data_IF_789160694300
#
_entry.id   IF_789160694300
#
_cell.length_a   1.000
_cell.length_b   1.000
_cell.length_c   1.000
_cell.angle_alpha   90.00
_cell.angle_beta   90.00
_cell.angle_gamma   90.00
#
_symmetry.space_group_name_H-M   'P 1'
#
loop_
_entity.id
_entity.type
_entity.pdbx_description
1 polymer ?
#
# COMPACT_ATOMS: atom_id res chain seq x y z
N UNK A 1 -21.32 -16.26 2.81
CA UNK A 1 -19.99 -16.65 1.94
C UNK A 1 -21.43 -17.28 0.71
N UNK A 2 -22.16 -18.27 0.84
CA UNK A 2 -23.10 -19.04 0.68
C UNK A 2 -24.26 -18.22 -0.12
N UNK A 3 -25.21 -17.64 0.42
CA UNK A 3 -26.34 -16.70 -0.15
C UNK A 3 -25.60 -15.68 -1.16
N UNK A 4 -24.82 -15.15 -1.17
CA UNK A 4 -23.83 -13.85 -1.83
C UNK A 4 -23.56 -14.75 -3.63
N UNK A 5 -22.62 -15.83 -3.51
CA UNK A 5 -22.63 -16.67 -4.88
C UNK A 5 -23.94 -17.36 -5.24
N UNK A 6 -24.98 -17.90 -4.57
CA UNK A 6 -25.75 -17.90 -5.43
C UNK A 6 -26.85 -16.94 -6.07
N UNK A 7 -26.77 -15.54 -5.24
CA UNK A 7 -27.20 -14.43 -6.10
C UNK A 7 -26.65 -14.07 -7.76
N UNK A 8 -25.24 -13.84 -7.11
CA UNK A 8 -24.48 -13.66 -8.62
C UNK A 8 -24.72 -14.75 -9.22
N UNK A 9 -24.49 -15.79 -9.44
CA UNK A 9 -24.95 -16.76 -10.25
C UNK A 9 -25.82 -17.23 -10.82
N UNK A 10 -27.32 -16.68 -10.02
CA UNK A 10 -28.33 -16.56 -10.91
C UNK A 10 -28.00 -15.16 -11.56
N UNK A 11 -27.96 -14.21 -11.20
CA UNK A 11 -27.86 -12.92 -12.00
C UNK A 11 -27.26 -13.20 -13.60
N UNK A 12 -25.88 -14.09 -13.50
CA UNK A 12 -24.95 -14.50 -14.60
C UNK A 12 -26.56 -15.64 -15.60
N UNK A 13 -26.45 -16.33 -15.38
CA UNK A 13 -27.56 -16.97 -16.11
C UNK A 13 -28.51 -16.94 -16.76
N UNK A 14 -29.39 -15.72 -15.97
CA UNK A 14 -29.98 -14.94 -16.49
C UNK A 14 -30.04 -13.71 -17.58
N UNK A 15 -28.35 -13.34 -17.47
CA UNK A 15 -27.96 -12.15 -18.31
C UNK A 15 -27.42 -13.17 -19.39
N UNK A 16 -27.22 -14.26 -19.15
CA UNK A 16 -26.25 -14.97 -20.33
C UNK A 16 -27.72 -15.63 -21.29
N UNK A 17 -29.01 -15.91 -20.81
CA UNK A 17 -30.07 -16.37 -21.09
C UNK A 17 -30.80 -15.32 -22.46
N UNK A 18 -30.29 -14.36 -21.83
CA UNK A 18 -31.33 -12.84 -22.41
C UNK A 18 -30.58 -12.58 -23.81
N UNK A 19 -28.73 -12.67 -23.51
CA UNK A 19 -28.06 -12.22 -24.53
C UNK A 19 -28.19 -13.86 -25.52
N UNK A 20 -28.61 -14.44 -25.45
CA UNK A 20 -27.99 -15.82 -26.31
C UNK A 20 -30.08 -15.82 -26.95
N UNK A 21 -31.28 -14.88 -26.50
CA UNK A 21 -32.79 -14.86 -27.09
C UNK A 21 -32.36 -13.38 -27.87
N UNK A 22 -31.04 -12.81 -27.59
CA UNK A 22 -30.99 -10.97 -28.27
C UNK A 22 -32.39 -10.38 -27.83
N UNK A 23 -32.62 -10.53 -26.45
CA UNK A 23 -33.44 -9.83 -25.50
C UNK A 23 -32.93 -8.55 -24.63
N UNK A 24 -32.40 -7.72 -25.56
CA UNK A 24 -31.23 -6.85 -24.75
C UNK A 24 -32.37 -5.77 -24.37
N UNK A 25 -33.23 -4.99 -24.74
CA UNK A 25 -34.70 -3.94 -24.06
C UNK A 25 -34.79 -4.81 -22.72
N UNK A 26 -34.91 -6.31 -22.69
CA UNK A 26 -35.39 -6.77 -21.39
C UNK A 26 -34.29 -6.67 -20.47
N UNK A 27 -33.16 -7.18 -20.99
CA UNK A 27 -32.03 -7.50 -20.21
C UNK A 27 -31.51 -5.78 -19.31
N UNK A 28 -31.69 -4.75 -20.19
CA UNK A 28 -31.28 -2.83 -19.98
C UNK A 28 -32.39 -2.95 -19.16
N UNK A 29 -33.38 -3.37 -18.98
CA UNK A 29 -34.72 -2.96 -17.89
C UNK A 29 -34.49 -3.76 -16.67
N UNK A 30 -33.76 -4.96 -16.65
CA UNK A 30 -33.42 -5.74 -15.51
C UNK A 30 -31.71 -5.31 -14.46
N UNK A 31 -31.19 -4.71 -15.93
CA UNK A 31 -29.84 -4.63 -14.68
C UNK A 31 -29.98 -3.26 -14.37
N UNK A 32 -30.96 -2.38 -14.70
CA UNK A 32 -31.44 -0.61 -13.79
C UNK A 32 -31.69 -1.36 -12.52
N UNK A 33 -31.98 -2.57 -11.95
CA UNK A 33 -32.36 -3.62 -10.56
C UNK A 33 -31.39 -3.55 -9.53
N UNK A 34 -30.39 -3.94 -10.56
CA UNK A 34 -28.84 -4.10 -9.92
C UNK A 34 -27.81 -3.15 -9.48
N UNK A 35 -26.68 -3.59 -8.22
CA UNK A 35 -25.84 -2.59 -8.03
C UNK A 35 -25.02 -3.03 -8.90
N UNK A 36 -24.10 -1.75 -9.29
CA UNK A 36 -23.04 -1.84 -10.75
C UNK A 36 -22.01 -2.91 -10.24
N UNK A 37 -21.61 -3.32 -9.18
CA UNK A 37 -20.26 -3.98 -8.41
C UNK A 37 -21.14 -5.28 -8.79
N UNK A 38 -22.27 -5.57 -8.63
CA UNK A 38 -22.66 -7.26 -9.20
C UNK A 38 -22.91 -7.55 -10.61
N UNK A 39 -23.01 -5.90 -11.52
CA UNK A 39 -23.13 -5.88 -12.79
C UNK A 39 -21.30 -6.75 -12.94
N UNK A 40 -20.74 -6.14 -12.94
CA UNK A 40 -19.34 -6.22 -13.07
C UNK A 40 -18.72 -7.49 -12.79
N UNK A 41 -19.29 -7.73 -11.62
CA UNK A 41 -18.58 -9.61 -11.61
C UNK A 41 -19.43 -10.73 -12.42
N UNK A 42 -20.82 -10.08 -12.80
CA UNK A 42 -20.93 -10.85 -13.74
C UNK A 42 -20.26 -10.32 -15.07
N UNK A 43 -19.73 -9.38 -15.78
CA UNK A 43 -19.22 -8.93 -17.02
C UNK A 43 -18.02 -9.61 -16.72
N UNK A 44 -16.87 -9.65 -15.55
CA UNK A 44 -16.25 -10.49 -15.86
C UNK A 44 -16.06 -12.41 -16.04
N UNK A 45 -17.16 -12.79 -15.71
CA UNK A 45 -17.60 -13.76 -15.96
C UNK A 45 -18.26 -14.55 -17.44
N UNK A 46 -18.57 -13.22 -18.09
CA UNK A 46 -18.86 -13.46 -19.82
C UNK A 46 -17.43 -13.74 -20.62
N UNK A 47 -17.66 -14.50 -21.84
CA UNK A 47 -16.72 -14.34 -23.12
C UNK A 47 -16.92 -12.76 -23.42
N UNK A 48 -15.67 -12.57 -23.84
CA UNK A 48 -14.81 -11.12 -24.70
C UNK A 48 -16.69 -10.96 -26.10
N UNK A 49 -16.76 -11.61 -26.55
CA UNK A 49 -18.06 -11.11 -27.31
C UNK A 49 -19.64 -10.65 -26.96
N UNK A 50 -20.02 -11.31 -25.40
CA UNK A 50 -21.33 -10.64 -24.54
C UNK A 50 -20.74 -10.05 -24.12
N UNK A 51 -19.62 -10.05 -23.29
CA UNK A 51 -18.65 -8.93 -22.35
C UNK A 51 -19.10 -7.89 -22.93
N UNK A 52 -18.88 -7.62 -24.83
CA UNK A 52 -18.81 -6.21 -25.22
C UNK A 52 -20.10 -5.61 -25.33
N UNK A 53 -21.54 -6.65 -25.74
CA UNK A 53 -22.77 -6.54 -25.86
C UNK A 53 -23.49 -6.01 -24.51
N UNK A 54 -23.24 -6.54 -23.69
CA UNK A 54 -23.51 -6.31 -22.51
C UNK A 54 -23.37 -4.82 -21.77
N UNK A 55 -22.04 -4.47 -21.99
CA UNK A 55 -21.53 -3.22 -21.75
C UNK A 55 -21.97 -2.54 -22.83
N UNK A 56 -21.97 -2.35 -24.16
CA UNK A 56 -22.92 -1.57 -25.13
C UNK A 56 -24.10 -1.02 -24.56
N UNK A 57 -24.83 -2.06 -24.06
CA UNK A 57 -26.23 -1.99 -23.71
C UNK A 57 -26.62 -0.91 -22.37
N UNK A 58 -25.61 -1.17 -21.34
CA UNK A 58 -25.73 -0.48 -20.23
C UNK A 58 -25.92 1.52 -20.02
N UNK A 59 -26.89 1.44 -19.06
CA UNK A 59 -27.00 3.22 -18.81
C UNK A 59 -25.07 3.83 -18.92
N UNK A 60 -25.25 5.34 -18.99
CA UNK A 60 -23.82 5.79 -19.39
C UNK A 60 -23.74 5.56 -17.69
N UNK A 61 -24.05 6.22 -16.52
CA UNK A 61 -23.69 6.56 -15.30
C UNK A 61 -22.94 4.93 -14.96
N UNK A 62 -23.51 3.70 -15.68
CA UNK A 62 -22.93 2.20 -14.90
C UNK A 62 -22.38 1.90 -15.66
N UNK A 63 -22.06 2.32 -17.14
CA UNK A 63 -20.78 2.10 -18.11
C UNK A 63 -19.87 2.77 -17.20
N UNK A 64 -20.08 4.47 -16.85
CA UNK A 64 -18.60 4.75 -16.25
C UNK A 64 -18.30 4.10 -15.43
N UNK A 65 -19.30 4.32 -14.12
CA UNK A 65 -18.84 3.49 -12.77
C UNK A 65 -17.68 1.96 -13.07
N UNK A 66 -18.62 1.34 -14.12
CA UNK A 66 -17.94 -0.26 -14.42
C UNK A 66 -16.00 0.43 -14.93
N UNK A 67 -16.07 1.16 -15.94
CA UNK A 67 -14.57 1.78 -16.49
C UNK A 67 -14.18 2.00 -15.71
N UNK A 68 -14.27 2.85 -14.45
CA UNK A 68 -13.51 3.02 -13.24
C UNK A 68 -12.76 2.08 -12.63
N UNK A 69 -13.62 1.18 -12.69
CA UNK A 69 -12.88 -0.15 -12.04
C UNK A 69 -12.04 -0.96 -12.54
N UNK A 70 -12.04 -0.78 -14.18
CA UNK A 70 -11.24 -1.78 -15.32
C UNK A 70 -9.82 -1.12 -15.18
N UNK A 71 -9.16 -2.73 -14.75
CA UNK A 71 -7.99 -2.38 -15.80
C UNK A 71 -7.28 -2.57 -17.21
N UNK A 72 -6.21 -1.38 -17.14
CA UNK A 72 -6.37 -1.20 -18.83
C UNK A 72 -6.55 -2.23 -20.28
N UNK A 73 -6.41 -3.22 -20.03
CA UNK A 73 -5.97 -3.99 -21.14
C UNK A 73 -8.07 -4.27 -21.38
N UNK A 74 -8.81 -4.56 -20.36
CA UNK A 74 -10.16 -4.47 -20.36
C UNK A 74 -11.19 -3.42 -20.76
N UNK A 75 -10.29 -2.41 -20.17
CA UNK A 75 -10.81 -0.95 -20.58
C UNK A 75 -10.69 -0.56 -22.35
N UNK A 76 -9.74 -1.01 -22.58
CA UNK A 76 -9.75 -1.13 -24.13
C UNK A 76 -10.37 -2.22 -24.74
N UNK A 77 -10.66 -3.14 -24.02
CA UNK A 77 -11.43 -4.57 -25.07
C UNK A 77 -12.76 -4.02 -25.27
N UNK A 78 -13.40 -3.17 -23.69
CA UNK A 78 -14.83 -2.82 -23.76
C UNK A 78 -15.29 -1.84 -24.55
N UNK A 79 -14.09 -0.44 -24.82
CA UNK A 79 -14.37 0.62 -25.94
C UNK A 79 -14.07 0.58 -27.00
N UNK A 80 -13.13 -0.56 -27.82
CA UNK A 80 -12.39 -0.59 -28.65
C UNK A 80 -13.39 -0.68 -30.35
N UNK A 81 -14.46 -1.99 -30.07
CA UNK A 81 -15.60 -2.15 -30.90
C UNK A 81 -16.98 -0.40 -30.85
N UNK A 82 -16.51 0.38 -30.21
CA UNK A 82 -17.70 0.62 -29.89
C UNK A 82 -17.89 1.92 -30.99
N UNK A 83 -18.95 2.72 -30.99
CA UNK A 83 -18.82 4.39 -31.60
C UNK A 83 -18.19 5.44 -31.27
N UNK A 84 -17.57 5.83 -31.65
CA UNK A 84 -16.52 7.37 -30.60
C UNK A 84 -17.65 8.24 -29.76
N UNK A 85 -19.01 8.36 -31.04
CA UNK A 85 -19.51 9.35 -29.89
C UNK A 85 -20.16 8.91 -28.61
N UNK A 86 -20.35 7.54 -28.79
CA UNK A 86 -20.89 6.98 -27.56
C UNK A 86 -19.93 6.67 -26.24
N UNK A 87 -18.75 6.36 -26.62
CA UNK A 87 -17.65 6.61 -25.58
C UNK A 87 -17.25 7.33 -25.22
N UNK A 88 -17.29 8.78 -25.63
CA UNK A 88 -17.13 10.10 -25.55
C UNK A 88 -18.59 10.60 -24.39
N UNK A 89 -19.61 9.84 -24.80
CA UNK A 89 -20.84 10.29 -23.72
C UNK A 89 -21.01 9.47 -22.61
N UNK A 90 -19.87 8.60 -22.78
CA UNK A 90 -19.62 7.35 -21.32
C UNK A 90 -18.21 8.48 -20.22
N UNK A 91 -17.31 8.37 -21.11
CA UNK A 91 -16.20 9.83 -20.49
C UNK A 91 -16.83 10.75 -19.83
N UNK A 92 -17.88 11.48 -20.36
CA UNK A 92 -18.35 12.98 -19.84
C UNK A 92 -19.23 11.88 -18.49
N UNK A 93 -19.51 10.76 -18.09
CA UNK A 93 -20.11 11.06 -16.94
C UNK A 93 -19.27 10.30 -16.01
N UNK A 94 -17.71 9.91 -16.28
CA UNK A 94 -16.60 9.61 -15.53
C UNK A 94 -16.02 10.75 -14.84
N UNK A 95 -15.31 10.40 -13.85
CA UNK A 95 -14.37 11.14 -13.07
C UNK A 95 -13.12 11.68 -13.89
N UNK A 96 -12.98 12.68 -14.03
CA UNK A 96 -11.21 13.00 -14.76
C UNK A 96 -10.02 12.51 -13.98
N UNK A 97 -10.41 12.02 -12.50
CA UNK A 97 -9.39 12.03 -11.38
C UNK A 97 -9.02 10.10 -12.04
N UNK A 98 -10.38 9.24 -11.84
CA UNK A 98 -10.46 7.80 -12.32
C UNK A 98 -10.19 7.52 -13.85
N UNK A 99 -10.40 8.75 -14.61
CA UNK A 99 -9.46 8.52 -16.22
C UNK A 99 -8.08 8.61 -16.00
N UNK A 100 -7.67 9.54 -14.97
CA UNK A 100 -6.25 9.81 -15.44
C UNK A 100 -5.85 8.75 -14.79
N UNK A 101 -6.22 8.10 -13.40
CA UNK A 101 -5.60 6.79 -12.83
C UNK A 101 -5.25 5.76 -13.87
N UNK A 102 -6.51 5.29 -14.63
CA UNK A 102 -6.34 4.24 -15.79
C UNK A 102 -5.49 4.71 -16.74
N UNK A 103 -5.47 6.00 -17.28
CA UNK A 103 -4.27 6.32 -18.65
C UNK A 103 -3.34 6.65 -17.91
N UNK A 104 -2.72 6.57 -16.50
CA UNK A 104 -1.69 6.58 -16.21
C UNK A 104 -0.49 4.98 -16.52
N UNK A 105 -1.33 4.00 -16.20
CA UNK A 105 -1.22 2.44 -16.22
C UNK A 105 -0.86 2.22 -17.94
N UNK A 106 -1.58 2.40 -18.59
CA UNK A 106 -1.48 2.81 -20.06
C UNK A 106 -0.38 2.94 -20.53
N UNK A 107 0.01 2.03 -22.06
CA UNK A 107 1.01 2.59 -22.89
C UNK A 107 1.22 4.12 -23.77
N UNK A 108 1.55 4.61 -23.51
CA UNK A 108 1.78 5.99 -24.40
C UNK A 108 0.92 6.02 -25.86
N UNK A 109 0.92 5.06 -26.81
CA UNK A 109 -0.01 5.50 -27.50
C UNK A 109 -1.54 4.91 -27.83
N UNK A 110 -1.56 4.32 -26.10
CA UNK A 110 -2.91 4.03 -26.20
C UNK A 110 -3.80 5.26 -25.29
N UNK A 111 -2.86 5.59 -24.37
CA UNK A 111 -3.56 7.12 -23.39
C UNK A 111 -3.65 7.96 -24.90
N UNK A 112 -3.01 8.17 -25.84
CA UNK A 112 -2.96 9.69 -26.92
C UNK A 112 -4.12 9.02 -27.57
N UNK A 113 -4.42 7.41 -27.86
CA UNK A 113 -5.78 7.52 -28.40
C UNK A 113 -7.02 7.65 -27.82
N UNK A 114 -7.05 7.57 -26.51
CA UNK A 114 -8.62 8.34 -25.07
C UNK A 114 -8.26 9.57 -25.37
N UNK A 115 -6.70 10.35 -25.30
CA UNK A 115 -6.98 11.60 -24.51
C UNK A 115 -7.38 12.07 -26.45
N UNK A 116 -7.23 11.60 -27.86
CA UNK A 116 -8.15 12.52 -29.00
C UNK A 116 -9.45 12.22 -28.70
N UNK A 117 -9.98 11.13 -28.20
CA UNK A 117 -11.31 11.20 -27.61
C UNK A 117 -12.23 11.74 -27.29
N UNK A 118 -11.61 12.42 -26.03
CA UNK A 118 -12.35 13.20 -24.75
C UNK A 118 -12.36 14.95 -25.68
N UNK A 119 -13.11 15.59 -25.05
CA UNK A 119 -13.08 16.60 -25.23
C UNK A 119 -12.55 17.73 -24.64
N UNK A 120 -12.09 18.95 -25.43
CA UNK A 120 -10.49 19.67 -25.30
C UNK A 120 -10.29 20.39 -23.78
N UNK A 121 -11.31 20.46 -23.19
CA UNK A 121 -11.52 21.20 -21.66
C UNK A 121 -10.91 19.41 -20.91
N UNK A 122 -11.39 18.84 -21.12
CA UNK A 122 -11.12 17.52 -20.24
C UNK A 122 -9.66 16.98 -20.53
N UNK A 123 -9.25 17.47 -21.82
CA UNK A 123 -8.22 16.98 -22.30
C UNK A 123 -6.86 17.97 -21.81
N UNK A 124 -7.21 19.06 -21.47
CA UNK A 124 -5.98 19.78 -20.89
C UNK A 124 -5.94 19.49 -19.55
N UNK A 125 -7.02 19.06 -18.74
CA UNK A 125 -6.95 18.62 -17.52
C UNK A 125 -6.31 17.65 -17.02
N UNK A 126 -6.85 16.49 -17.76
CA UNK A 126 -6.01 14.58 -17.83
C UNK A 126 -4.54 15.58 -17.84
N UNK A 127 -4.45 15.88 -19.01
CA UNK A 127 -2.65 16.21 -19.16
C UNK A 127 -2.48 16.32 -17.88
N UNK A 128 -2.78 17.93 -17.42
CA UNK A 128 -2.25 18.09 -16.29
C UNK A 128 -2.30 17.12 -14.62
N UNK A 129 -3.59 16.54 -14.62
CA UNK A 129 -3.17 15.14 -13.36
C UNK A 129 -2.24 13.99 -14.09
N UNK A 130 -1.93 14.03 -15.10
CA UNK A 130 -0.67 13.17 -16.04
C UNK A 130 0.33 13.67 -15.59
N UNK A 131 1.16 14.97 -15.36
CA UNK A 131 1.78 15.47 -15.68
C UNK A 131 2.16 15.14 -13.60
N UNK A 132 2.23 15.12 -13.05
CA UNK A 132 2.01 14.22 -11.78
C UNK A 132 3.01 13.49 -11.38
N UNK A 133 4.40 13.27 -10.57
CA UNK A 133 4.78 11.84 -10.16
C UNK A 133 3.66 11.04 -9.33
N UNK A 134 4.20 9.98 -10.17
CA UNK A 134 3.05 8.67 -8.98
C UNK A 134 3.58 8.46 -8.11
N UNK A 135 2.66 8.18 -7.10
CA UNK A 135 2.64 7.94 -5.87
C UNK A 135 2.67 9.59 -4.73
N UNK A 136 2.43 10.50 -5.42
CA UNK A 136 1.80 11.69 -4.79
C UNK A 136 0.86 11.82 -4.29
N UNK A 137 0.36 13.43 -3.59
CA UNK A 137 -0.98 14.00 -3.27
C UNK A 137 -1.88 14.39 -4.69
N UNK A 138 -1.03 14.68 -5.60
CA UNK A 138 -1.20 15.37 -7.03
C UNK A 138 -1.50 14.15 -8.00
N UNK A 139 -0.96 12.79 -7.94
CA UNK A 139 -1.45 11.94 -8.78
C UNK A 139 -2.83 11.13 -8.17
N UNK A 140 -2.79 10.95 -7.17
CA UNK A 140 -4.16 10.61 -6.54
C UNK A 140 -5.73 12.09 -6.51
N UNK A 141 -5.61 12.38 -6.35
CA UNK A 141 -6.22 13.57 -6.45
C UNK A 141 -7.20 13.79 -7.45
N UNK A 142 -8.54 14.26 -6.65
CA UNK A 142 -9.62 14.70 -8.28
C UNK A 142 -10.08 16.00 -8.10
N UNK A 143 -10.31 16.76 -9.78
CA UNK A 143 -10.72 17.93 -9.09
C UNK A 143 -12.38 17.98 -9.26
N UNK A 144 -13.36 17.20 -9.21
CA UNK A 144 -14.60 17.12 -8.84
C UNK A 144 -15.16 17.99 -7.30
N UNK A 145 -14.46 19.34 -6.90
CA UNK A 145 -14.77 19.75 -5.75
C UNK A 145 -15.24 21.29 -6.09
N UNK A 146 -16.70 21.78 -5.02
CA UNK A 146 -17.47 22.76 -4.74
C UNK A 146 -15.99 23.56 -4.03
N UNK A 147 -16.44 24.94 -4.69
CA UNK A 147 -15.76 25.93 -3.78
C UNK A 147 -16.61 27.30 -3.89
N UNK A 148 -16.67 28.00 -2.74
CA UNK A 148 -17.33 29.44 -2.59
C UNK A 148 -16.31 30.02 -2.14
N UNK A 149 -16.64 31.37 -2.69
CA UNK A 149 -15.86 32.60 -2.11
C UNK A 149 -15.98 33.48 -1.10
N UNK A 150 -15.36 33.77 0.23
CA UNK A 150 -15.30 33.64 1.56
C UNK A 150 -15.99 34.88 1.70
N UNK A 151 -16.15 35.83 0.64
CA UNK A 151 -17.38 36.98 0.76
C UNK A 151 -18.65 37.16 0.84
N UNK A 152 -19.34 36.10 0.03
CA UNK A 152 -20.07 35.66 -0.51
C UNK A 152 -21.19 35.57 0.94
N UNK A 153 -22.50 36.02 0.62
CA UNK A 153 -23.41 35.39 1.46
C UNK A 153 -23.89 33.74 1.76
N UNK A 154 -24.73 33.37 2.87
CA UNK A 154 -24.88 31.94 2.83
C UNK A 154 -26.04 31.77 1.47
N UNK A 155 -26.86 32.62 1.41
CA UNK A 155 -27.82 32.34 -0.38
C UNK A 155 -27.26 32.37 -1.11
N UNK A 156 -25.99 33.20 -1.25
CA UNK A 156 -25.35 33.50 -2.74
C UNK A 156 -24.43 32.27 -3.12
N UNK A 157 -24.00 31.96 -1.56
CA UNK A 157 -23.35 30.43 -1.85
C UNK A 157 -23.60 29.61 -2.28
N UNK A 158 -25.10 29.04 -1.71
CA UNK A 158 -25.87 28.17 -2.50
C UNK A 158 -26.50 27.98 -3.46
N UNK A 159 -26.63 29.48 -3.87
CA UNK A 159 -27.09 29.58 -5.15
C UNK A 159 -25.84 28.93 -6.03
N UNK A 160 -24.44 29.13 -6.03
CA UNK A 160 -23.19 29.36 -6.55
C UNK A 160 -23.16 27.44 -6.69
N UNK A 161 -23.38 26.85 -5.39
CA UNK A 161 -23.35 25.50 -5.48
C UNK A 161 -23.96 23.92 -5.91
N UNK A 162 -25.61 24.85 -6.29
CA UNK A 162 -26.55 23.78 -6.97
C UNK A 162 -25.71 24.21 -8.57
N UNK A 163 -25.25 25.56 -8.96
CA UNK A 163 -24.84 25.22 -10.60
C UNK A 163 -23.60 24.30 -10.64
N UNK A 164 -23.11 24.32 -9.50
CA UNK A 164 -21.36 23.58 -9.60
C UNK A 164 -21.83 22.47 -9.70
N UNK A 165 -22.56 22.30 -8.60
CA UNK A 165 -22.32 20.65 -7.92
C UNK A 165 -23.33 19.37 -8.70
N UNK A 166 -23.29 19.80 -10.18
CA UNK A 166 -23.35 18.84 -10.54
C UNK A 166 -22.45 17.95 -11.44
N UNK A 167 -21.34 18.73 -11.40
CA UNK A 167 -20.27 17.90 -11.90
C UNK A 167 -19.49 17.77 -10.89
N UNK A 168 -19.55 17.77 -9.44
CA UNK A 168 -18.63 17.28 -7.99
C UNK A 168 -18.85 15.89 -8.28
N UNK A 169 -17.57 15.11 -7.91
CA UNK A 169 -17.32 13.55 -7.35
C UNK A 169 -17.63 14.05 -5.57
N UNK A 170 -17.63 15.08 -5.31
CA UNK A 170 -18.35 15.35 -3.71
C UNK A 170 -18.64 16.38 -2.76
N UNK A 171 -19.69 16.51 -2.19
CA UNK A 171 -20.02 18.02 -2.20
C UNK A 171 -20.84 17.99 -0.08
N UNK A 172 -19.07 16.62 0.31
CA UNK A 172 -19.77 17.01 1.45
C UNK A 172 -18.79 18.02 2.62
N UNK A 173 -18.16 18.65 1.99
CA UNK A 173 -17.31 19.30 2.13
C UNK A 173 -17.14 20.41 0.77
N UNK A 174 -17.24 21.69 1.34
CA UNK A 174 -17.26 23.06 0.46
C UNK A 174 -16.38 24.42 0.95
N UNK A 175 -15.58 24.23 0.03
CA UNK A 175 -14.35 24.49 -0.06
C UNK A 175 -13.98 25.77 -0.20
N UNK A 176 -13.86 27.09 0.77
CA UNK A 176 -13.75 28.11 0.74
C UNK A 176 -12.28 29.06 0.36
N UNK A 177 -12.19 29.95 -0.75
CA UNK A 177 -10.91 30.37 -1.17
C UNK A 177 -11.00 32.16 -0.71
N UNK A 178 -10.48 32.74 -0.62
CA UNK A 178 -10.26 34.07 -0.82
C UNK A 178 -10.24 34.44 -2.38
N UNK A 179 -9.88 36.09 -2.34
CA UNK A 179 -9.58 36.26 -3.51
C UNK A 179 -8.54 36.29 -4.12
N UNK A 180 -7.86 35.59 -4.25
CA UNK A 180 -6.25 35.43 -4.93
C UNK A 180 -6.19 33.42 -4.89
N UNK A 181 -7.69 32.90 -4.86
CA UNK A 181 -7.80 31.49 -5.01
C UNK A 181 -7.28 30.54 -4.34
N UNK A 182 -6.73 31.06 -3.03
CA UNK A 182 -6.33 30.65 -1.75
C UNK A 182 -7.36 29.66 -1.05
N UNK A 183 -6.86 28.65 -0.31
CA UNK A 183 -7.77 27.47 0.36
C UNK A 183 -7.71 28.27 1.96
N UNK A 184 -8.30 29.04 2.61
CA UNK A 184 -8.24 30.02 3.87
C UNK A 184 -9.46 29.22 4.80
N UNK A 185 -10.10 28.43 3.79
CA UNK A 185 -11.43 27.75 5.19
C UNK A 185 -12.37 26.67 4.41
N UNK A 186 -13.01 25.53 5.26
CA UNK A 186 -13.92 24.73 4.99
C UNK A 186 -14.89 24.75 5.77
N UNK A 187 -16.01 24.45 4.97
CA UNK A 187 -17.42 24.24 5.71
C UNK A 187 -18.24 22.96 4.99
N UNK A 188 -18.82 21.79 6.25
CA UNK A 188 -19.93 21.38 5.71
C UNK A 188 -21.46 21.29 5.13
N UNK A 189 -21.33 20.90 4.32
CA UNK A 189 -23.10 20.93 3.79
C UNK A 189 -24.17 21.37 4.63
N UNK A 190 -23.91 20.92 5.98
CA UNK A 190 -24.60 21.06 6.69
C UNK A 190 -25.18 22.36 7.52
N UNK A 191 -23.23 22.91 8.02
CA UNK A 191 -23.24 23.74 8.85
C UNK A 191 -24.00 24.81 7.49
N UNK A 192 -23.76 24.85 6.09
CA UNK A 192 -24.04 25.84 5.50
C UNK A 192 -26.04 25.60 5.64
N UNK A 193 -26.48 24.78 5.46
CA UNK A 193 -27.98 24.73 5.45
C UNK A 193 -28.62 25.04 6.85
N UNK A 194 -27.62 24.95 8.40
CA UNK A 194 -28.02 25.52 9.53
C UNK A 194 -27.99 26.98 9.68
N UNK A 195 -27.14 28.11 8.79
CA UNK A 195 -27.09 29.67 8.72
C UNK A 195 -27.89 29.93 8.12
N UNK A 196 -27.74 31.54 8.76
CA UNK A 196 -28.56 32.41 7.98
C UNK A 196 -28.78 32.60 6.68
N UNK A 197 -29.03 32.31 5.89
CA UNK A 197 -29.10 33.44 4.67
C UNK A 197 -28.55 34.71 4.38
N UNK A 198 -28.29 35.69 5.23
CA UNK A 198 -27.28 36.69 5.26
C UNK A 198 -26.16 36.89 6.07
N UNK A 199 -25.70 35.01 6.54
CA UNK A 199 -24.50 35.61 7.44
C UNK A 199 -23.15 35.17 6.17
N UNK A 200 -21.90 35.61 6.39
CA UNK A 200 -21.04 35.75 5.06
C UNK A 200 -20.23 34.22 5.72
N UNK A 201 -20.11 33.51 4.59
CA UNK A 201 -18.93 32.57 4.55
C UNK A 201 -18.05 32.53 5.72
N UNK A 202 -17.45 33.98 5.70
CA UNK A 202 -15.72 34.10 6.85
C UNK A 202 -16.36 33.79 7.94
N UNK A 203 -17.44 34.14 8.13
CA UNK A 203 -18.20 34.25 9.48
C UNK A 203 -18.48 32.92 9.84
N UNK A 204 -18.47 31.39 9.36
CA UNK A 204 -19.15 30.16 9.33
C UNK A 204 -18.21 29.42 9.27
N UNK A 205 -17.18 29.42 7.96
CA UNK A 205 -16.50 28.86 7.81
C UNK A 205 -14.88 27.90 9.18
N UNK A 206 -15.09 26.71 9.14
CA UNK A 206 -13.91 26.33 10.22
C UNK A 206 -12.14 27.04 9.21
N UNK A 207 -11.81 27.83 9.90
CA UNK A 207 -10.54 28.33 9.03
C UNK A 207 -9.27 27.30 9.20
N UNK A 208 -8.81 26.36 10.11
CA UNK A 208 -8.01 25.40 10.41
C UNK A 208 -8.46 24.34 9.61
N UNK A 209 -8.35 24.20 8.19
CA UNK A 209 -8.09 23.30 7.00
C UNK A 209 -7.15 22.62 7.25
N UNK A 210 -6.98 21.04 7.50
CA UNK A 210 -5.71 20.09 6.99
C UNK A 210 -5.91 19.99 5.53
N UNK A 211 -4.55 20.25 4.95
CA UNK A 211 -4.53 20.01 3.37
C UNK A 211 -3.21 19.08 3.36
N UNK A 212 -2.90 18.36 2.23
CA UNK A 212 -1.90 18.19 1.97
C UNK A 212 -0.85 19.14 0.57
N UNK A 213 -0.03 18.52 0.65
CA UNK A 213 0.73 19.60 -0.61
C UNK A 213 0.66 18.47 -2.04
N UNK A 214 0.20 19.05 -3.07
CA UNK A 214 0.49 18.08 -4.29
C UNK A 214 1.86 17.30 -4.46
N UNK A 215 2.92 17.28 -4.05
CA UNK A 215 4.15 16.96 -4.17
C UNK A 215 4.64 16.10 -2.69
N UNK A 216 3.22 15.83 -1.88
CA UNK A 216 3.52 15.28 -0.98
C UNK A 216 3.09 13.85 -1.22
N UNK A 217 3.71 12.57 -0.63
CA UNK A 217 3.63 11.12 -0.65
C UNK A 217 2.04 11.14 -0.45
N UNK A 218 1.39 9.84 -1.28
CA UNK A 218 -0.09 10.13 -0.99
C UNK A 218 -0.43 9.62 0.13
N UNK A 219 0.73 8.83 1.19
CA UNK A 219 0.76 8.14 2.49
C UNK A 219 0.52 9.26 3.59
N UNK A 220 0.74 10.77 3.02
CA UNK A 220 0.61 11.57 4.29
C UNK A 220 -0.74 12.24 4.00
N UNK A 221 -1.32 12.23 2.78
CA UNK A 221 -3.47 12.04 2.50
C UNK A 221 -3.77 10.86 3.72
N UNK A 222 -3.26 10.15 3.97
CA UNK A 222 -3.91 8.83 4.77
C UNK A 222 -3.72 8.81 5.78
N UNK A 223 -2.76 9.71 6.31
CA UNK A 223 -2.61 9.73 7.84
C UNK A 223 -3.32 11.09 7.94
N UNK A 224 -3.32 11.91 7.64
CA UNK A 224 -4.46 12.88 8.08
C UNK A 224 -6.00 12.88 7.60
N UNK A 225 -6.16 11.97 6.85
CA UNK A 225 -7.85 11.41 6.74
C UNK A 225 -8.17 10.64 8.08
N UNK A 226 -6.92 10.15 8.28
CA UNK A 226 -7.43 8.43 9.78
C UNK A 226 -7.17 9.38 10.90
N UNK A 227 -6.42 10.76 10.86
CA UNK A 227 -6.08 11.05 12.04
C UNK A 227 -7.16 11.97 12.77
N UNK A 228 -7.81 12.70 11.71
CA UNK A 228 -9.01 13.59 11.46
C UNK A 228 -10.32 13.34 11.42
N UNK A 229 -10.32 11.95 10.85
CA UNK A 229 -11.61 11.02 10.84
C UNK A 229 -12.21 11.87 9.52
N UNK A 230 -11.65 12.94 8.39
CA UNK A 230 -12.16 13.08 7.38
C UNK A 230 -12.69 12.22 6.24
N UNK A 231 -13.56 12.86 5.39
CA UNK A 231 -14.25 12.10 4.26
C UNK A 231 -13.44 12.70 2.78
N UNK A 232 -13.01 13.77 2.84
CA UNK A 232 -12.01 14.43 1.84
C UNK A 232 -10.80 15.21 2.36
N UNK A 233 -9.67 15.00 1.94
CA UNK A 233 -8.60 16.11 1.89
C UNK A 233 -8.03 17.19 0.98
N UNK A 234 -8.07 17.96 1.22
CA UNK A 234 -7.91 19.08 -0.08
C UNK A 234 -6.45 19.06 -0.09
N UNK A 235 -6.14 18.80 -1.29
CA UNK A 235 -4.52 18.93 -1.94
C UNK A 235 -4.13 20.64 -2.40
N UNK A 236 -3.21 21.10 -2.11
CA UNK A 236 -2.72 22.28 -2.47
C UNK A 236 -1.53 22.55 -2.70
N UNK A 237 -0.94 23.56 -3.32
CA UNK A 237 0.56 23.59 -3.72
C UNK A 237 1.34 24.61 -2.93
N UNK A 238 2.16 24.95 -3.21
CA UNK A 238 3.10 25.78 -2.15
C UNK A 238 2.98 27.00 -2.09
N UNK A 239 1.89 27.42 -3.08
CA UNK A 239 1.13 29.02 -2.46
C UNK A 239 0.05 28.94 -1.71
N UNK A 240 -0.46 28.01 -1.68
CA UNK A 240 -1.85 27.35 -0.94
C UNK A 240 -2.72 27.59 -1.71
N UNK A 241 -2.75 27.47 -2.90
CA UNK A 241 -3.82 27.56 -4.06
C UNK A 241 -4.44 26.07 -4.21
N UNK A 242 -5.48 25.95 -4.04
CA UNK A 242 -6.36 24.28 -4.07
C UNK A 242 -6.63 23.48 -5.38
N UNK A 243 -5.82 22.47 -5.41
CA UNK A 243 -5.73 22.12 -6.82
C UNK A 243 -6.49 20.62 -7.09
N UNK A 244 -6.76 20.07 -5.48
CA UNK A 244 -7.91 19.22 -6.17
C UNK A 244 -8.17 18.56 -4.73
N UNK A 245 -9.13 17.24 -4.44
CA UNK A 245 -9.34 16.44 -3.54
C UNK A 245 -8.85 15.58 -3.38
N UNK A 246 -9.08 14.51 -2.25
CA UNK A 246 -8.55 13.16 -2.24
C UNK A 246 -9.69 12.58 -1.23
N UNK A 247 -10.76 11.47 -2.39
CA UNK A 247 -11.68 11.27 -1.14
C UNK A 247 -11.52 10.01 -0.43
N UNK A 248 -12.21 9.76 0.57
CA UNK A 248 -12.12 8.78 1.38
C UNK A 248 -12.15 7.68 0.89
N UNK A 249 -12.75 6.92 -0.37
CA UNK A 249 -12.77 6.07 -1.26
C UNK A 249 -11.34 5.78 -2.15
N UNK A 250 -10.78 6.46 -2.41
CA UNK A 250 -9.21 7.14 -2.89
C UNK A 250 -8.55 6.52 -1.87
N UNK A 251 -8.43 7.27 -0.38
CA UNK A 251 -7.88 6.61 0.68
C UNK A 251 -7.78 5.02 0.92
N UNK A 252 -8.75 4.95 0.85
CA UNK A 252 -8.95 3.52 1.06
C UNK A 252 -8.52 2.31 0.32
N UNK A 253 -8.33 2.82 -0.89
CA UNK A 253 -7.21 1.85 -2.12
C UNK A 253 -5.84 2.33 -1.48
N UNK A 254 -5.52 3.56 -1.72
CA UNK A 254 -4.10 3.72 -1.29
C UNK A 254 -3.67 2.97 0.16
N UNK A 255 -4.11 3.06 1.06
CA UNK A 255 -4.54 2.14 2.43
C UNK A 255 -3.97 0.63 2.15
N UNK A 256 -4.65 -0.07 1.03
CA UNK A 256 -4.94 -1.39 0.46
C UNK A 256 -3.24 -1.10 -0.22
N UNK A 257 -3.05 -0.48 -0.90
CA UNK A 257 -1.52 -0.33 -1.77
C UNK A 257 -0.17 -0.30 -0.54
N UNK A 258 -0.71 0.75 -0.03
CA UNK A 258 0.75 0.68 0.54
C UNK A 258 1.00 -0.40 1.78
N UNK A 259 -0.51 -1.00 2.25
CA UNK A 259 -0.45 -2.03 3.28
C UNK A 259 0.23 -3.40 2.20
N UNK A 260 -0.22 -3.47 1.03
CA UNK A 260 0.49 -4.59 0.19
C UNK A 260 2.06 -4.67 0.20
N UNK A 261 2.49 -3.01 -0.25
CA UNK A 261 3.79 -3.16 -0.96
C UNK A 261 4.75 -2.95 0.70
N UNK A 262 4.50 -2.58 1.60
CA UNK A 262 5.16 -2.79 3.19
C UNK A 262 5.24 -4.43 3.23
N UNK A 263 4.33 -5.17 3.00
CA UNK A 263 4.10 -6.54 3.39
C UNK A 263 5.48 -7.21 1.87
N UNK A 264 5.42 -6.25 0.94
CA UNK A 264 6.29 -7.21 -0.23
C UNK A 264 7.71 -7.13 -0.07
N UNK A 265 7.73 -6.07 0.63
CA UNK A 265 8.97 -5.13 1.19
C UNK A 265 9.56 -5.61 2.32
N UNK A 266 8.59 -6.05 3.33
CA UNK A 266 9.20 -7.08 4.47
C UNK A 266 9.65 -8.39 3.88
N UNK A 267 9.16 -9.45 3.07
CA UNK A 267 9.05 -10.52 2.50
C UNK A 267 10.88 -10.23 1.74
N UNK A 268 11.06 -9.27 1.74
CA UNK A 268 12.46 -9.09 0.72
C UNK A 268 12.01 -9.12 -0.60
N UNK A 269 11.52 -8.51 -1.03
CA UNK A 269 11.03 -8.56 -2.22
C UNK A 269 10.98 -6.86 -2.60
N UNK A 270 10.06 -6.74 -4.18
CA UNK A 270 10.11 -5.25 -4.70
C UNK A 270 8.17 -5.04 -5.00
N UNK A 271 8.41 -3.85 -4.92
CA UNK A 271 7.10 -3.07 -5.70
C UNK A 271 6.67 -3.89 -6.91
N UNK A 272 7.61 -4.03 -7.84
CA UNK A 272 7.55 -4.49 -9.25
C UNK A 272 7.10 -5.94 -9.38
N UNK A 273 7.31 -6.63 -8.01
CA UNK A 273 6.91 -7.88 -8.28
C UNK A 273 5.15 -8.09 -7.44
N UNK A 274 4.77 -6.91 -6.45
CA UNK A 274 3.79 -6.72 -6.05
C UNK A 274 3.15 -6.33 -7.74
N UNK A 275 3.35 -5.31 -8.06
CA UNK A 275 2.45 -4.87 -9.59
C UNK A 275 2.00 -5.88 -10.51
N UNK A 276 3.53 -6.95 -10.95
CA UNK A 276 3.20 -7.78 -11.44
C UNK A 276 2.42 -9.00 -11.19
N UNK A 277 2.13 -9.20 -9.86
CA UNK A 277 1.68 -10.28 -9.25
C UNK A 277 0.02 -10.53 -9.11
N UNK A 278 -0.64 -8.66 -9.45
CA UNK A 278 -1.90 -8.36 -8.80
C UNK A 278 -2.12 -7.95 -10.54
N UNK A 279 -1.20 -7.91 -11.71
CA UNK A 279 -2.02 -7.62 -12.88
C UNK A 279 -2.13 -9.17 -13.64
N UNK A 280 -3.37 -9.07 -13.59
CA UNK A 280 -4.09 -10.56 -14.02
C UNK A 280 -3.78 -11.17 -15.58
N UNK A 281 -3.28 -9.93 -16.25
CA UNK A 281 -2.71 -10.09 -17.48
C UNK A 281 -1.39 -10.57 -17.54
N UNK A 282 -0.70 -10.37 -16.68
CA UNK A 282 1.06 -10.74 -16.46
C UNK A 282 0.89 -12.32 -17.18
N UNK A 283 1.59 -12.45 -17.84
CA UNK A 283 2.40 -13.48 -18.41
C UNK A 283 3.01 -14.20 -17.15
N UNK A 284 3.22 -15.45 -17.15
CA UNK A 284 3.73 -16.81 -16.03
C UNK A 284 5.68 -15.98 -15.92
N UNK A 285 6.04 -15.84 -17.19
CA UNK A 285 7.41 -15.43 -17.68
C UNK A 285 7.36 -14.11 -17.39
N UNK A 286 6.66 -13.35 -17.54
CA UNK A 286 6.68 -11.47 -16.58
C UNK A 286 7.24 -11.67 -15.23
N UNK A 287 5.93 -12.49 -14.62
CA UNK A 287 5.81 -12.70 -12.99
C UNK A 287 7.34 -13.19 -12.40
N UNK A 288 7.66 -14.44 -13.16
CA UNK A 288 9.16 -15.34 -12.97
C UNK A 288 9.86 -13.66 -13.13
N UNK A 289 10.62 -13.32 -14.40
CA UNK A 289 11.54 -12.27 -14.63
C UNK A 289 11.30 -10.93 -12.98
N UNK A 290 9.98 -10.24 -12.98
CA UNK A 290 9.81 -9.72 -11.70
C UNK A 290 10.49 -10.52 -10.40
N UNK A 291 10.48 -11.46 -9.83
CA UNK A 291 10.33 -12.11 -8.83
C UNK A 291 11.90 -12.15 -8.75
N UNK A 292 12.50 -12.58 -9.96
CA UNK A 292 14.23 -12.71 -10.29
C UNK A 292 14.75 -11.60 -9.81
N UNK A 293 14.22 -10.30 -10.85
CA UNK A 293 14.52 -8.81 -10.33
C UNK A 293 14.36 -8.66 -9.00
N UNK A 294 13.56 -8.62 -8.28
CA UNK A 294 13.13 -8.29 -7.12
C UNK A 294 13.53 -8.62 -6.12
N UNK A 295 14.19 -9.65 -6.18
CA UNK A 295 14.72 -10.75 -4.78
C UNK A 295 16.25 -10.85 -5.21
N UNK A 296 17.09 -10.86 -6.27
CA UNK A 296 18.54 -10.89 -6.85
C UNK A 296 19.32 -10.11 -5.67
N UNK A 297 19.01 -8.59 -6.21
CA UNK A 297 19.87 -7.56 -5.45
C UNK A 297 20.27 -8.12 -4.19
N UNK A 298 19.55 -8.55 -3.27
CA UNK A 298 19.20 -8.82 -1.76
C UNK A 298 19.62 -10.36 -1.77
N UNK A 299 19.44 -10.90 -2.26
CA UNK A 299 20.62 -12.60 -2.21
C UNK A 299 21.61 -12.40 -2.79
N UNK A 300 22.51 -11.34 -3.56
CA UNK A 300 23.29 -11.29 -4.37
C UNK A 300 24.33 -11.01 -2.35
N UNK A 301 23.66 -9.82 -2.13
CA UNK A 301 24.47 -9.06 -1.14
C UNK A 301 24.27 -9.51 0.52
N UNK A 302 23.31 -10.69 0.84
CA UNK A 302 23.10 -11.29 1.38
C UNK A 302 24.63 -13.29 1.26
N UNK A 303 24.62 -13.31 0.16
CA UNK A 303 25.62 -14.17 -0.40
C UNK A 303 26.97 -13.18 0.11
N UNK A 304 27.50 -12.19 -0.15
CA UNK A 304 28.06 -11.54 -0.13
C UNK A 304 28.92 -11.34 1.39
N UNK A 305 27.74 -11.06 2.27
CA UNK A 305 28.03 -11.00 4.09
C UNK A 305 27.85 -12.60 4.24
N UNK A 306 27.33 -13.16 3.97
CA UNK A 306 27.20 -14.82 4.53
C UNK A 306 28.81 -15.40 4.08
N UNK A 307 29.67 -14.60 3.16
CA UNK A 307 31.01 -15.31 3.12
C UNK A 307 31.99 -14.57 4.19
N UNK A 308 31.86 -13.50 4.51
CA UNK A 308 32.59 -12.93 5.89
C UNK A 308 32.24 -14.14 7.18
N UNK A 309 31.06 -14.49 7.07
CA UNK A 309 30.50 -15.58 7.89
C UNK A 309 31.69 -16.77 7.90
N UNK A 310 31.81 -17.26 6.46
CA UNK A 310 32.83 -18.28 6.47
C UNK A 310 34.20 -18.56 6.38
N UNK A 311 34.50 -16.66 6.21
CA UNK A 311 36.04 -16.73 6.80
C UNK A 311 36.08 -16.99 8.51
N UNK A 312 35.30 -16.29 8.96
CA UNK A 312 35.24 -16.11 10.01
C UNK A 312 35.28 -17.25 10.62
N UNK A 313 34.46 -18.11 10.21
CA UNK A 313 34.31 -19.84 10.42
C UNK A 313 35.76 -20.40 9.97
N UNK A 314 36.54 -19.86 9.24
CA UNK A 314 37.89 -20.30 8.88
C UNK A 314 38.74 -20.77 10.25
N UNK A 315 38.66 -19.68 10.98
CA UNK A 315 39.43 -19.59 12.34
C UNK A 315 39.09 -20.82 13.17
N UNK A 316 37.98 -21.51 12.90
CA UNK A 316 37.55 -22.86 14.10
C UNK A 316 38.78 -23.65 13.73
N UNK A 317 39.59 -23.82 12.97
CA UNK A 317 40.70 -24.84 12.51
C UNK A 317 41.51 -25.10 13.85
N UNK A 318 41.24 -23.96 15.23
CA UNK A 318 41.72 -24.36 16.26
C UNK A 318 41.29 -24.78 16.83
N UNK A 319 40.13 -25.29 16.93
CA UNK A 319 38.86 -25.79 17.45
C UNK A 319 39.06 -27.10 17.76
N UNK A 320 38.99 -27.94 15.97
CA UNK A 320 39.70 -29.28 15.23
C UNK A 320 40.78 -29.64 16.03
N UNK A 321 41.43 -28.67 16.55
CA UNK A 321 43.12 -29.41 16.81
C UNK A 321 43.20 -29.64 18.21
N UNK A 322 42.25 -29.34 19.11
CA UNK A 322 41.80 -29.69 20.43
C UNK A 322 40.60 -30.39 20.78
N UNK A 323 40.10 -31.21 19.56
CA UNK A 323 39.35 -32.35 19.66
C UNK A 323 38.39 -31.83 19.49
N UNK A 324 38.33 -31.01 20.15
CA UNK A 324 36.45 -30.44 20.16
C UNK A 324 35.52 -29.96 18.96
N UNK A 325 35.18 -30.85 18.17
CA UNK A 325 34.64 -31.18 16.76
C UNK A 325 33.14 -30.60 16.81
N UNK A 326 32.44 -30.86 17.87
CA UNK A 326 31.40 -30.90 18.11
C UNK A 326 30.73 -29.24 17.97
N UNK A 327 31.57 -29.17 18.63
CA UNK A 327 31.37 -27.19 18.68
C UNK A 327 31.31 -26.93 17.01
N UNK A 328 31.53 -27.10 16.11
CA UNK A 328 31.77 -26.88 15.09
C UNK A 328 29.50 -27.39 14.29
N UNK A 329 29.36 -28.06 14.69
CA UNK A 329 28.17 -28.86 14.23
C UNK A 329 27.23 -28.08 15.23
N UNK A 330 27.30 -27.58 16.03
CA UNK A 330 26.61 -26.82 16.73
C UNK A 330 26.61 -25.34 16.38
N UNK A 331 27.48 -24.80 16.06
CA UNK A 331 27.73 -23.16 15.46
C UNK A 331 26.40 -23.01 14.70
N UNK A 332 25.28 -23.75 13.70
CA UNK A 332 24.30 -23.32 12.80
C UNK A 332 23.10 -23.48 13.77
N UNK A 333 22.88 -24.41 15.34
CA UNK A 333 21.84 -24.00 16.34
C UNK A 333 21.89 -22.55 17.04
N UNK A 334 23.44 -22.12 16.71
CA UNK A 334 24.01 -20.75 18.00
C UNK A 334 23.20 -19.35 17.12
N UNK A 335 24.09 -19.56 15.90
CA UNK A 335 23.61 -18.73 14.81
C UNK A 335 21.90 -18.34 14.44
N UNK A 336 21.04 -19.25 14.20
CA UNK A 336 20.10 -19.48 13.83
C UNK A 336 18.95 -18.98 15.03
N UNK A 337 19.11 -19.22 16.04
CA UNK A 337 18.62 -18.51 17.09
C UNK A 337 18.54 -17.25 17.26
N UNK A 338 20.04 -16.50 17.18
CA UNK A 338 20.32 -15.10 16.84
C UNK A 338 19.46 -14.41 15.77
N UNK A 339 19.77 -15.03 14.69
CA UNK A 339 18.63 -14.24 13.36
C UNK A 339 17.31 -14.56 13.44
N UNK A 340 16.68 -15.29 14.10
CA UNK A 340 15.01 -15.48 14.35
C UNK A 340 14.79 -14.36 15.37
N UNK A 341 15.52 -14.14 16.53
CA UNK A 341 15.16 -12.90 17.47
C UNK A 341 15.22 -11.53 16.54
N UNK A 342 16.08 -11.91 16.35
CA UNK A 342 16.79 -10.64 15.42
C UNK A 342 15.61 -10.10 14.43
N UNK A 343 14.90 -10.97 13.59
CA UNK A 343 13.82 -10.78 12.54
C UNK A 343 12.39 -10.40 13.46
N UNK A 344 12.52 -11.28 14.41
CA UNK A 344 11.03 -10.92 15.05
C UNK A 344 10.87 -9.84 15.72
N UNK A 345 12.41 -9.58 16.51
CA UNK A 345 11.87 -8.12 16.97
C UNK A 345 12.28 -6.44 16.11
N UNK A 346 12.57 -7.26 14.61
CA UNK A 346 12.79 -5.99 13.66
C UNK A 346 11.38 -6.02 13.28
N UNK A 347 10.65 -6.91 12.72
CA UNK A 347 9.15 -6.88 12.67
C UNK A 347 8.13 -6.38 13.69
N UNK A 348 8.27 -6.65 14.30
CA UNK A 348 7.92 -6.12 15.72
C UNK A 348 7.99 -4.47 15.59
N UNK A 349 9.23 -4.33 15.46
CA UNK A 349 9.56 -2.48 15.75
C UNK A 349 9.36 -2.06 14.90
N UNK A 350 9.28 -2.24 13.17
CA UNK A 350 8.66 -1.04 11.99
C UNK A 350 7.03 -1.49 12.37
N UNK A 351 6.15 -2.56 12.67
CA UNK A 351 4.74 -2.36 13.23
C UNK A 351 4.72 -0.77 13.93
N UNK A 352 5.68 -1.00 14.88
CA UNK A 352 5.56 0.01 15.81
C UNK A 352 5.72 1.62 15.50
N UNK A 353 7.12 1.59 14.08
CA UNK A 353 7.52 2.95 13.64
C UNK A 353 6.37 3.35 12.72
N UNK A 354 5.64 2.07 11.47
CA UNK A 354 4.38 2.86 10.93
C UNK A 354 3.03 2.95 11.81
N UNK A 355 3.14 3.06 12.69
CA UNK A 355 1.71 3.16 14.09
C UNK A 355 2.37 4.69 14.45
N UNK A 356 2.21 5.76 14.29
CA UNK A 356 2.47 7.06 14.92
C UNK A 356 1.63 7.20 15.86
N UNK A 357 0.77 6.76 16.22
CA UNK A 357 0.16 6.84 17.74
C UNK A 357 0.85 6.66 18.70
N UNK A 358 2.18 5.49 18.62
CA UNK A 358 2.64 4.71 19.72
C UNK A 358 3.70 5.35 19.77
N UNK A 359 4.59 6.19 18.65
CA UNK A 359 5.99 6.49 18.95
C UNK A 359 7.09 5.82 19.43
N UNK A 360 8.29 5.36 19.02
CA UNK A 360 9.21 4.46 19.70
C UNK A 360 9.69 5.66 20.79
N UNK A 361 8.81 4.55 21.68
CA UNK A 361 9.50 4.86 23.48
C UNK A 361 10.51 4.07 23.84
N UNK A 362 11.16 4.83 24.86
CA UNK A 362 12.38 3.49 25.29
C UNK A 362 11.88 2.26 25.98
N UNK A 363 10.53 2.60 26.31
CA UNK A 363 9.49 1.12 26.44
C UNK A 363 9.53 -0.36 25.68
N UNK A 364 9.54 0.40 24.26
CA UNK A 364 9.56 -0.75 23.23
C UNK A 364 11.19 -1.38 23.29
N UNK A 365 11.96 -0.53 23.40
CA UNK A 365 13.12 -1.66 23.54
C UNK A 365 13.32 -2.41 24.78
N UNK A 366 13.01 -1.58 25.97
CA UNK A 366 13.50 -2.47 27.13
C UNK A 366 12.81 -3.53 27.04
N UNK A 367 11.33 -3.82 26.37
CA UNK A 367 10.38 -4.73 26.06
C UNK A 367 10.79 -5.83 25.75
N UNK A 368 11.66 -5.22 24.10
CA UNK A 368 12.22 -6.53 23.31
C UNK A 368 13.57 -6.93 23.91
N UNK A 369 14.23 -6.89 24.41
CA UNK A 369 15.22 -7.12 25.21
C UNK A 369 14.78 -7.93 26.36
N UNK A 370 14.37 -7.34 27.39
CA UNK A 370 13.66 -8.29 28.49
C UNK A 370 12.88 -9.46 27.93
N UNK A 371 12.23 -9.24 27.09
CA UNK A 371 11.08 -10.80 26.17
C UNK A 371 12.30 -11.16 25.75
N UNK A 372 13.16 -11.42 25.22
CA UNK A 372 14.33 -11.69 24.41
C UNK A 372 15.32 -12.54 25.74
N UNK A 373 15.33 -11.68 26.67
CA UNK A 373 16.08 -12.19 27.74
C UNK A 373 15.46 -13.46 28.34
N UNK A 374 14.47 -13.87 28.58
CA UNK A 374 13.04 -14.74 29.42
C UNK A 374 13.22 -15.93 28.11
N UNK A 375 12.85 -15.70 26.94
CA UNK A 375 13.18 -16.58 26.30
C UNK A 375 14.26 -17.48 25.86
N UNK A 376 15.85 -16.15 25.88
CA UNK A 376 16.96 -16.91 25.83
C UNK A 376 16.91 -17.86 26.70
N UNK A 377 16.45 -17.59 28.38
CA UNK A 377 16.89 -18.35 29.15
C UNK A 377 16.01 -19.87 29.14
N UNK A 378 14.73 -20.04 28.60
CA UNK A 378 14.26 -21.10 28.69
C UNK A 378 14.65 -22.06 27.48
N UNK A 379 15.29 -21.16 26.38
CA UNK A 379 15.89 -21.68 25.18
C UNK A 379 17.32 -22.13 25.74
N UNK A 380 17.70 -21.50 26.45
CA UNK A 380 19.53 -22.08 27.41
C UNK A 380 18.92 -23.51 28.11
N UNK A 381 18.41 -23.41 28.37
CA UNK A 381 17.84 -24.27 29.60
C UNK A 381 17.37 -25.66 28.56
N UNK A 382 16.49 -25.80 27.82
CA UNK A 382 15.95 -26.79 26.58
C UNK A 382 17.57 -27.42 26.00
N UNK A 383 18.54 -26.21 25.22
CA UNK A 383 19.59 -26.97 24.87
C UNK A 383 20.29 -27.53 26.36
N UNK A 384 20.53 -27.28 26.88
CA UNK A 384 21.34 -27.65 28.13
C UNK A 384 20.73 -29.62 28.64
N UNK A 385 19.28 -29.01 28.29
CA UNK A 385 18.94 -30.74 28.78
C UNK A 385 18.65 -31.71 27.07
N UNK A 386 18.76 -31.16 26.24
CA UNK A 386 19.18 -31.79 25.11
C UNK A 386 21.02 -32.24 24.62
N UNK A 387 21.58 -31.25 24.92
CA UNK A 387 22.82 -31.12 24.66
C UNK A 387 23.60 -32.09 25.77
N UNK A 388 23.43 -32.04 26.83
CA UNK A 388 23.06 -33.28 28.19
C UNK A 388 23.34 -34.66 27.28
N UNK A 389 21.90 -35.08 26.88
CA UNK A 389 21.72 -36.23 26.57
C UNK A 389 22.35 -36.47 25.14
N UNK A 390 22.65 -35.79 24.54
CA UNK A 390 23.31 -36.16 23.14
C UNK A 390 24.80 -36.08 23.29
N UNK A 391 25.31 -34.78 23.80
CA UNK A 391 27.08 -34.86 23.61
C UNK A 391 27.46 -35.56 24.97
N UNK A 392 26.99 -35.55 26.38
CA UNK A 392 27.32 -35.69 27.47
C UNK A 392 28.33 -35.15 28.25
N UNK A 393 28.76 -33.55 27.51
CA UNK A 393 30.42 -32.71 28.12
C UNK A 393 29.88 -31.56 28.48
N UNK A 394 29.20 -31.06 29.99
CA UNK A 394 28.97 -30.37 30.92
C UNK A 394 29.76 -29.30 30.29
N UNK A 395 30.74 -29.28 30.32
CA UNK A 395 31.27 -27.72 29.65
C UNK A 395 31.15 -27.25 28.13
N UNK A 396 31.06 -27.90 27.44
CA UNK A 396 30.35 -27.62 25.71
C UNK A 396 29.28 -27.03 26.05
N UNK A 397 28.27 -28.09 26.95
CA UNK A 397 26.65 -27.87 26.93
C UNK A 397 26.61 -26.17 27.57
N UNK A 398 27.63 -25.73 28.86
CA UNK A 398 27.24 -24.96 29.62
C UNK A 398 27.86 -23.56 28.18
N UNK A 399 28.89 -23.59 27.56
CA UNK A 399 29.62 -22.84 26.85
C UNK A 399 28.17 -22.23 25.78
N UNK A 400 28.19 -23.62 25.30
CA UNK A 400 26.67 -23.24 24.20
C UNK A 400 25.64 -22.72 24.45
N UNK A 401 24.73 -22.59 25.72
CA UNK A 401 23.65 -22.49 26.27
C UNK A 401 23.92 -21.09 26.31
N UNK A 402 25.41 -20.89 26.80
CA UNK A 402 25.26 -19.25 27.22
C UNK A 402 25.43 -18.52 26.29
N UNK A 403 26.07 -18.96 24.85
CA UNK A 403 26.11 -18.43 23.98
C UNK A 403 25.27 -17.77 23.33
N UNK A 404 24.28 -19.38 23.22
CA UNK A 404 22.38 -18.92 22.43
C UNK A 404 22.23 -17.54 23.59
N UNK A 405 21.93 -18.11 24.70
CA UNK A 405 21.48 -16.73 25.62
C UNK A 405 21.72 -15.21 25.21
N UNK A 406 23.29 -15.36 24.88
CA UNK A 406 23.87 -13.72 24.58
C UNK A 406 23.13 -13.69 23.29
N UNK A 407 23.61 -14.37 21.94
CA UNK A 407 23.18 -14.05 20.43
C UNK A 407 21.52 -13.67 20.36
N UNK A 408 20.56 -14.44 21.24
CA UNK A 408 19.65 -14.14 21.39
C UNK A 408 19.17 -12.26 22.17
N UNK A 409 19.88 -12.11 22.87
CA UNK A 409 19.76 -11.29 23.34
C UNK A 409 20.21 -9.83 22.62
N UNK A 410 21.05 -10.26 21.98
CA UNK A 410 22.18 -9.25 20.67
C UNK A 410 21.37 -9.04 19.88
N UNK A 411 20.27 -10.64 19.11
CA UNK A 411 19.56 -10.55 18.27
C UNK A 411 18.46 -9.34 18.35
N UNK A 412 17.50 -9.33 19.28
CA UNK A 412 16.64 -8.31 20.19
C UNK A 412 16.95 -7.14 20.06
N UNK A 413 18.97 -6.92 20.48
CA UNK A 413 19.38 -5.65 20.22
C UNK A 413 18.96 -4.99 18.68
N UNK A 414 19.75 -5.83 17.88
CA UNK A 414 20.12 -5.55 16.58
C UNK A 414 18.56 -5.00 15.77
N UNK A 415 17.77 -6.12 16.16
CA UNK A 415 16.49 -6.00 15.36
C UNK A 415 15.52 -5.13 15.77
N UNK A 416 15.70 -4.55 16.78
CA UNK A 416 14.88 -3.28 17.52
C UNK A 416 15.74 -1.91 17.17
N UNK A 417 17.08 -1.89 17.14
CA UNK A 417 17.94 -0.84 16.93
C UNK A 417 17.89 -0.24 15.30
N UNK A 418 18.00 -1.30 14.91
CA UNK A 418 18.85 -1.12 13.14
C UNK A 418 17.19 0.07 12.62
N UNK A 419 16.49 -0.45 12.66
CA UNK A 419 15.09 0.25 12.00
C UNK A 419 14.77 1.78 12.66
N UNK A 420 15.12 1.69 14.02
CA UNK A 420 14.93 2.89 14.50
C UNK A 420 16.13 3.79 14.02
N UNK A 421 17.29 3.42 13.78
CA UNK A 421 18.02 3.73 13.39
C UNK A 421 17.78 4.97 12.46
N UNK A 422 17.35 3.93 10.93
CA UNK A 422 17.11 3.92 9.80
C UNK A 422 15.77 5.00 9.39
N UNK A 423 14.69 4.78 10.27
CA UNK A 423 13.83 5.52 10.70
C UNK A 423 14.17 6.76 10.82
N UNK A 424 15.28 7.21 11.74
CA UNK A 424 15.72 8.64 12.15
C UNK A 424 16.72 9.55 10.74
N UNK A 425 17.21 8.70 9.59
CA UNK A 425 17.69 8.99 9.11
C UNK A 425 17.02 9.09 7.63
N UNK A 426 15.19 9.24 7.48
CA UNK A 426 14.60 9.62 7.05
C UNK A 426 14.60 8.12 5.90
N UNK A 427 15.21 7.16 6.22
CA UNK A 427 15.26 5.83 5.59
C UNK A 427 13.92 5.04 5.06
N UNK A 428 13.28 4.49 4.67
CA UNK A 428 12.22 3.70 4.81
C UNK A 428 12.81 2.51 5.63
N UNK A 429 12.45 2.05 6.60
CA UNK A 429 12.74 1.10 7.80
C UNK A 429 11.93 -0.09 6.91
N UNK A 430 11.29 -0.42 6.27
CA UNK A 430 10.46 -1.26 5.81
C UNK A 430 11.71 -1.99 4.66
N UNK A 431 12.35 -1.29 4.07
CA UNK A 431 13.30 -1.77 2.93
C UNK A 431 14.62 -2.21 2.95
N UNK A 432 15.03 -2.60 3.99
CA UNK A 432 16.26 -3.50 4.97
C UNK A 432 16.23 -4.33 5.56
N UNK A 433 14.95 -4.95 5.87
CA UNK A 433 14.36 -5.94 6.43
C UNK A 433 14.74 -7.59 6.85
N UNK A 434 13.77 -8.11 6.10
CA UNK A 434 14.04 -9.76 5.99
C UNK A 434 15.98 -10.41 6.08
N UNK A 435 16.65 -10.25 4.84
CA UNK A 435 17.36 -10.83 4.54
C UNK A 435 18.53 -10.85 5.01
N UNK A 436 18.65 -8.63 5.16
CA UNK A 436 19.56 -8.22 5.90
C UNK A 436 20.02 -8.52 7.48
N UNK A 437 19.09 -8.36 7.99
CA UNK A 437 19.14 -8.88 9.77
C UNK A 437 19.29 -10.40 10.32
N UNK A 438 19.34 -10.66 8.84
CA UNK A 438 19.58 -12.39 9.17
C UNK A 438 21.13 -12.91 9.14
N UNK A 439 21.55 -11.75 8.14
CA UNK A 439 22.69 -12.08 8.13
C UNK A 439 23.57 -11.20 8.66
N UNK A 440 23.31 -10.16 9.46
CA UNK A 440 23.87 -9.69 10.23
C UNK A 440 24.12 -10.64 11.39
N UNK A 441 23.41 -11.28 11.84
CA UNK A 441 22.88 -12.00 13.08
C UNK A 441 24.01 -13.35 12.99
N UNK A 442 24.04 -13.97 11.49
CA UNK A 442 24.73 -14.19 11.33
C UNK A 442 26.35 -14.16 11.68
N UNK A 443 27.20 -13.19 11.02
CA UNK A 443 28.42 -12.43 11.45
C UNK A 443 28.68 -12.50 12.80
N UNK A 444 27.68 -11.29 13.57
CA UNK A 444 27.71 -11.24 14.60
C UNK A 444 27.71 -12.66 15.19
N UNK A 445 27.09 -13.47 15.47
CA UNK A 445 26.64 -14.77 16.54
C UNK A 445 27.72 -15.75 16.85
N UNK A 446 28.01 -15.84 15.27
CA UNK A 446 29.43 -16.85 14.71
C UNK A 446 30.66 -15.98 15.55
N UNK A 447 30.56 -15.32 15.82
CA UNK A 447 31.66 -14.23 15.95
C UNK A 447 31.78 -14.25 17.64
N UNK A 448 30.71 -13.90 18.11
CA UNK A 448 30.34 -14.22 19.64
C UNK A 448 30.71 -15.48 20.06
N UNK A 449 30.20 -16.52 19.36
CA UNK A 449 30.38 -17.63 19.64
C UNK A 449 32.08 -18.95 19.74
N UNK A 450 32.66 -18.18 18.33
CA UNK A 450 33.97 -18.07 18.51
C UNK A 450 35.15 -17.45 19.95
N UNK A 451 34.22 -16.06 20.36
CA UNK A 451 34.89 -15.45 21.35
C UNK A 451 34.73 -16.31 22.62
N UNK A 452 33.54 -17.01 22.76
CA UNK A 452 32.84 -18.05 24.06
C UNK A 452 33.86 -18.93 24.01
N UNK A 453 34.08 -19.49 22.83
CA UNK A 453 34.57 -20.96 22.78
C UNK A 453 36.20 -20.67 22.90
N UNK A 454 37.23 -19.65 22.44
CA UNK A 454 38.14 -19.44 23.16
C UNK A 454 38.91 -19.24 24.24
N UNK A 455 37.30 -17.84 24.73
CA UNK A 455 37.47 -18.09 25.96
C UNK A 455 37.60 -18.93 27.49
N UNK A 456 36.29 -19.73 27.19
CA UNK A 456 36.11 -21.12 28.29
C UNK A 456 36.59 -22.37 28.06
N UNK A 457 36.96 -22.34 26.67
CA UNK A 457 37.28 -23.49 26.03
C UNK A 457 39.11 -23.78 25.60
N UNK A 458 39.76 -22.92 25.26
CA UNK A 458 40.75 -22.77 24.71
C UNK A 458 41.63 -22.43 25.53
#
# INVERSE_FOLDING_TARGET
>A
MDKKQDSARELYNEVKEMIDKSKLIELKETLEEYHTVDIYDVLMELDEVDRVKLFEILPLDTAASILEECEPDLFMELISEMDVDHVRSIFEEMSLGDLADILRDMGEEEREKILDMVNKEDEIELRELLAYVDETSGSTMKKGYVTVNKNLSVMSAIKHIRTEAVDADSIYYIYVLDNDQKLVGVLSLRELFLAKDSEIIEDIMMENVRSVNDNDDREEAVKIVSKYNLVAVPVVDDEGILKGIITIDDIIDVMEEEASEDLYKIAGSSERERDTDEDDNSTLGQQIISCVRGRLGWLVLTAIISFITAIIFMNFKKVIDKNLIELIFLAPLVVALGGSVSSQSSSVTVINLTDKDKGVDGVLILKEIISSLINGIVVAIIAVILLAVFIGKPEITMVVALTILINMVLGACAGTLLPIILAKMDSDPTAIFSPIMAVLMDVIGIGVYYVMISTFLM
#
